data_IF_771601800927
#
_entry.id   IF_771601800927
#
_cell.length_a   1.000
_cell.length_b   1.000
_cell.length_c   1.000
_cell.angle_alpha   90.00
_cell.angle_beta   90.00
_cell.angle_gamma   90.00
#
_symmetry.space_group_name_H-M   'P 1'
#
loop_
_entity.id
_entity.type
_entity.pdbx_description
1 polymer ?
#
# COMPACT_ATOMS: atom_id res chain seq x y z
N UNK A 1 12.55 -6.95 21.49
CA UNK A 1 13.29 -8.34 21.57
C UNK A 1 12.81 -9.26 20.21
N UNK A 2 13.78 -8.86 19.53
CA UNK A 2 13.34 -10.21 17.65
C UNK A 2 12.88 -11.11 17.99
N UNK A 3 13.52 -12.30 18.80
CA UNK A 3 12.95 -13.39 19.07
C UNK A 3 11.45 -13.63 19.22
N UNK A 4 11.03 -12.55 20.64
CA UNK A 4 9.74 -12.74 20.53
C UNK A 4 8.92 -12.16 19.13
N UNK A 5 9.47 -11.21 18.30
CA UNK A 5 8.80 -11.03 16.79
C UNK A 5 8.94 -11.99 16.34
N UNK A 6 10.11 -12.90 16.04
CA UNK A 6 10.20 -14.07 15.39
C UNK A 6 9.11 -14.94 15.51
N UNK A 7 8.90 -15.29 16.92
CA UNK A 7 7.89 -16.26 17.57
C UNK A 7 6.84 -15.98 17.18
N UNK A 8 6.61 -14.49 16.77
CA UNK A 8 4.78 -14.24 16.93
C UNK A 8 4.53 -14.32 15.10
N UNK A 9 5.76 -14.20 14.89
CA UNK A 9 5.43 -14.44 12.90
C UNK A 9 5.70 -15.79 12.68
N UNK A 10 6.04 -16.75 13.66
CA UNK A 10 5.94 -17.98 12.93
C UNK A 10 4.22 -18.79 13.44
N UNK A 11 3.54 -18.27 14.35
CA UNK A 11 2.05 -18.18 14.64
C UNK A 11 1.15 -17.58 13.12
N UNK A 12 1.77 -17.44 12.06
CA UNK A 12 1.01 -16.55 10.85
C UNK A 12 0.75 -17.83 10.33
N UNK A 13 -0.45 -18.17 9.34
CA UNK A 13 -0.75 -19.03 8.61
C UNK A 13 -1.30 -18.48 6.93
N UNK A 14 -1.35 -19.70 6.58
CA UNK A 14 -1.54 -19.21 4.69
C UNK A 14 -3.29 -18.67 5.07
N UNK A 15 -2.87 -17.72 4.18
CA UNK A 15 -4.41 -16.70 4.03
C UNK A 15 -4.14 -15.42 5.04
N UNK A 16 -3.62 -15.69 5.98
CA UNK A 16 -3.46 -14.15 6.83
C UNK A 16 -2.56 -12.97 5.85
N UNK A 17 -2.68 -11.97 6.66
CA UNK A 17 -2.16 -10.25 6.26
C UNK A 17 -0.94 -10.09 7.34
N UNK A 18 -0.01 -9.98 6.76
CA UNK A 18 1.00 -9.13 7.59
C UNK A 18 1.48 -7.94 6.61
N UNK A 19 1.53 -6.58 7.44
CA UNK A 19 1.58 -5.16 6.95
C UNK A 19 2.99 -4.93 7.95
N UNK A 20 3.92 -4.83 7.10
CA UNK A 20 5.20 -4.28 7.40
C UNK A 20 5.05 -2.81 6.75
N UNK A 21 5.28 -1.76 7.77
CA UNK A 21 4.65 -0.68 7.90
C UNK A 21 5.65 0.14 8.28
N UNK A 22 5.76 1.61 7.66
CA UNK A 22 6.70 3.21 8.63
C UNK A 22 8.32 2.79 8.64
N UNK A 23 9.28 3.44 9.70
CA UNK A 23 10.86 3.27 9.14
C UNK A 23 11.20 2.59 10.68
N UNK A 24 12.46 1.89 9.90
CA UNK A 24 12.42 0.85 11.16
C UNK A 24 13.67 1.99 12.30
N UNK A 25 13.10 1.28 13.64
CA UNK A 25 14.05 2.03 14.82
C UNK A 25 15.27 1.72 15.18
N UNK A 26 15.99 2.80 15.16
CA UNK A 26 17.61 2.25 14.96
C UNK A 26 17.74 1.09 15.58
N UNK A 27 17.34 0.37 16.97
CA UNK A 27 17.34 -0.56 17.37
C UNK A 27 17.61 -1.65 16.87
N UNK A 28 17.12 -1.86 15.37
CA UNK A 28 15.93 -2.70 15.00
C UNK A 28 17.29 -2.74 13.61
N UNK A 29 17.86 -4.07 13.21
CA UNK A 29 19.14 -4.15 11.97
C UNK A 29 17.95 -3.40 10.89
N UNK A 30 18.32 -2.67 9.94
CA UNK A 30 17.65 -1.79 8.82
C UNK A 30 17.52 -3.18 7.80
N UNK A 31 17.94 -4.47 7.86
CA UNK A 31 17.26 -5.81 7.02
C UNK A 31 16.16 -5.87 7.75
N UNK A 32 15.82 -5.72 8.62
CA UNK A 32 14.93 -6.75 9.49
C UNK A 32 13.34 -7.03 8.57
N UNK A 33 13.30 -6.04 7.66
CA UNK A 33 12.03 -6.43 7.05
C UNK A 33 12.35 -7.58 5.94
N UNK A 34 13.62 -7.45 4.94
CA UNK A 34 14.34 -8.66 4.06
C UNK A 34 13.97 -10.22 4.78
N UNK A 35 14.68 -9.97 6.18
CA UNK A 35 14.41 -11.12 7.37
C UNK A 35 13.06 -11.62 7.27
N UNK A 36 12.24 -10.35 8.11
CA UNK A 36 10.52 -11.44 7.87
C UNK A 36 10.11 -11.81 6.39
N UNK A 37 10.58 -10.97 5.48
CA UNK A 37 10.23 -12.00 4.61
C UNK A 37 10.47 -12.78 4.08
N UNK A 38 11.97 -13.34 4.19
CA UNK A 38 12.63 -14.42 3.77
C UNK A 38 12.18 -15.63 4.70
N UNK A 39 11.60 -15.59 6.37
CA UNK A 39 11.43 -15.97 7.05
C UNK A 39 9.94 -16.58 6.80
N UNK A 40 8.94 -16.03 6.26
CA UNK A 40 7.23 -16.43 6.10
C UNK A 40 7.42 -16.66 4.36
N UNK A 41 8.40 -16.71 3.57
CA UNK A 41 8.44 -17.15 1.87
C UNK A 41 7.96 -18.55 2.07
N UNK A 42 6.72 -18.63 0.90
CA UNK A 42 6.61 -19.92 0.23
C UNK A 42 5.12 -20.52 1.73
N UNK A 43 5.02 -19.54 2.47
CA UNK A 43 3.82 -19.64 3.71
C UNK A 43 2.74 -19.61 3.25
N UNK A 44 2.39 -19.16 2.22
CA UNK A 44 1.25 -18.65 1.46
C UNK A 44 0.65 -17.14 2.71
N UNK A 45 1.11 -16.49 3.07
CA UNK A 45 0.74 -15.21 3.82
C UNK A 45 1.30 -14.01 3.03
N UNK A 46 0.00 -13.11 2.76
CA UNK A 46 -0.02 -11.91 2.00
C UNK A 46 0.48 -10.83 3.00
N UNK A 47 1.99 -10.46 2.25
CA UNK A 47 2.68 -9.47 2.94
C UNK A 47 2.41 -7.86 2.19
N UNK A 48 2.45 -7.46 3.13
CA UNK A 48 2.08 -5.81 2.43
C UNK A 48 3.11 -5.26 2.84
N UNK A 49 3.78 -4.38 2.02
CA UNK A 49 4.82 -3.36 2.34
C UNK A 49 4.40 -1.68 1.76
N UNK A 50 4.59 -1.37 3.10
CA UNK A 50 4.48 0.24 3.23
C UNK A 50 5.57 0.81 4.06
N UNK A 51 6.45 0.65 2.73
CA UNK A 51 8.15 1.25 3.08
C UNK A 51 9.02 2.37 1.57
N UNK A 52 9.54 3.03 2.12
CA UNK A 52 10.32 3.91 0.97
C UNK A 52 11.91 3.01 0.78
N UNK A 53 12.36 3.48 -0.10
CA UNK A 53 13.47 3.08 -0.92
C UNK A 53 14.05 2.01 -0.89
N UNK A 54 15.49 1.68 -0.21
CA UNK A 54 16.11 0.24 -0.13
C UNK A 54 15.17 -0.42 0.84
N UNK A 55 14.73 -0.34 1.99
CA UNK A 55 13.39 -0.87 2.50
C UNK A 55 12.75 -1.58 1.61
N UNK A 56 11.90 -1.00 0.76
CA UNK A 56 10.91 -1.67 -0.10
C UNK A 56 11.89 -2.49 -1.27
N UNK A 57 12.99 -1.51 -1.96
CA UNK A 57 13.39 -2.60 -2.78
C UNK A 57 14.14 -3.69 -2.81
N UNK A 58 14.72 -4.12 -1.81
CA UNK A 58 14.99 -5.04 -0.82
C UNK A 58 14.33 -6.66 -0.75
N UNK A 59 13.17 -5.97 -0.91
CA UNK A 59 11.98 -7.02 -0.12
C UNK A 59 11.37 -7.54 -1.51
N UNK A 60 11.23 -6.90 -2.79
CA UNK A 60 10.68 -7.19 -3.59
C UNK A 60 10.90 -8.57 -4.04
N UNK A 61 11.82 -9.14 -4.51
CA UNK A 61 12.47 -10.86 -4.50
C UNK A 61 11.57 -11.67 -3.84
N UNK A 62 11.12 -11.05 -2.86
CA UNK A 62 10.14 -12.16 -2.20
C UNK A 62 8.14 -12.09 -2.60
N UNK A 63 8.23 -10.92 -3.68
CA UNK A 63 6.85 -11.03 -4.03
C UNK A 63 5.57 -10.50 -3.02
N UNK A 64 5.95 -9.59 -2.38
CA UNK A 64 5.13 -8.91 -1.72
C UNK A 64 3.71 -8.86 -2.41
N UNK A 65 2.57 -8.58 -1.94
CA UNK A 65 1.69 -9.20 -2.23
C UNK A 65 0.99 -7.43 -2.63
N UNK A 66 1.31 -6.11 -1.90
CA UNK A 66 0.94 -5.42 -1.99
C UNK A 66 2.38 -4.61 -1.97
N UNK A 67 2.60 -3.15 -2.31
CA UNK A 67 3.41 -2.18 -2.24
C UNK A 67 2.45 -0.68 -2.21
N UNK A 68 3.15 0.11 -2.01
CA UNK A 68 2.31 1.32 -1.70
C UNK A 68 3.47 2.56 -1.70
N UNK A 69 4.24 2.71 -2.68
CA UNK A 69 5.36 4.35 -2.88
C UNK A 69 4.38 5.19 -3.11
N UNK A 70 4.52 6.91 -2.73
CA UNK A 70 3.96 7.73 -3.42
C UNK A 70 4.74 8.13 -4.99
N UNK A 71 4.00 9.00 -5.46
CA UNK A 71 4.77 9.20 -7.04
C UNK A 71 6.00 9.67 -6.97
N UNK A 72 6.32 10.57 -5.96
CA UNK A 72 7.68 10.94 -5.71
C UNK A 72 8.93 10.00 -5.35
N UNK A 73 8.16 9.21 -4.42
CA UNK A 73 9.00 7.58 -3.75
C UNK A 73 9.24 6.70 -4.53
N UNK A 74 8.55 6.90 -6.04
CA UNK A 74 8.45 6.03 -7.32
C UNK A 74 9.29 6.40 -8.20
N UNK A 75 9.61 7.79 -8.36
CA UNK A 75 10.21 8.62 -8.74
C UNK A 75 11.95 8.73 -8.16
N UNK A 76 12.17 8.67 -6.90
CA UNK A 76 13.13 8.49 -5.95
C UNK A 76 13.77 7.21 -6.45
N UNK A 77 13.29 6.12 -6.40
CA UNK A 77 13.85 4.88 -6.48
C UNK A 77 14.20 4.85 -7.64
N UNK A 78 13.95 5.26 -8.61
CA UNK A 78 14.33 5.69 -9.84
C UNK A 78 15.06 6.28 -10.44
N UNK A 79 15.73 7.61 -9.71
CA UNK A 79 16.65 8.23 -10.27
C UNK A 79 15.56 9.90 -11.26
N UNK A 80 14.15 9.70 -10.90
CA UNK A 80 13.22 10.15 -12.31
C UNK A 80 12.57 11.00 -11.89
N UNK A 81 12.14 12.13 -12.52
CA UNK A 81 10.86 13.21 -12.16
C UNK A 81 9.41 12.41 -12.94
N UNK A 82 8.71 11.69 -12.63
CA UNK A 82 7.32 11.65 -12.90
C UNK A 82 6.39 12.68 -13.16
N UNK A 83 5.50 12.74 -14.26
CA UNK A 83 5.10 13.80 -14.25
C UNK A 83 3.74 13.62 -14.99
N UNK A 84 3.95 12.30 -15.08
CA UNK A 84 2.00 11.96 -16.23
C UNK A 84 1.55 10.53 -15.81
N UNK A 85 0.86 10.14 -15.75
CA UNK A 85 0.21 9.21 -14.96
C UNK A 85 0.64 7.87 -15.85
N UNK A 86 1.18 8.40 -17.22
CA UNK A 86 1.62 6.81 -17.86
C UNK A 86 3.01 6.53 -17.82
N UNK A 87 4.10 7.55 -17.41
CA UNK A 87 5.18 7.46 -16.74
C UNK A 87 4.79 6.96 -15.73
N UNK A 88 3.79 7.13 -14.57
CA UNK A 88 4.09 6.48 -13.48
C UNK A 88 3.81 4.89 -13.38
N UNK A 89 2.64 4.67 -14.13
CA UNK A 89 2.20 3.37 -14.89
C UNK A 89 3.36 2.84 -14.99
N UNK A 90 4.64 2.98 -15.85
CA UNK A 90 5.62 2.73 -16.61
C UNK A 90 6.14 1.80 -15.37
N UNK A 91 6.90 3.30 -14.74
CA UNK A 91 7.57 2.88 -13.35
C UNK A 91 7.04 1.96 -12.25
N UNK A 92 5.79 1.68 -12.02
CA UNK A 92 5.17 0.71 -11.08
C UNK A 92 5.27 -0.58 -11.95
N UNK A 93 4.96 -0.88 -13.25
CA UNK A 93 5.27 -1.97 -14.10
C UNK A 93 6.71 -2.93 -13.62
N UNK A 94 7.77 -1.50 -13.56
CA UNK A 94 9.10 -2.11 -13.48
C UNK A 94 9.26 -2.87 -12.19
N UNK A 95 8.54 -2.20 -11.23
CA UNK A 95 8.72 -2.92 -9.64
C UNK A 95 7.68 -4.12 -9.49
N UNK A 96 6.97 -4.39 -10.35
CA UNK A 96 6.19 -5.46 -10.92
C UNK A 96 6.85 -6.50 -11.20
N UNK A 97 7.93 -6.44 -12.03
CA UNK A 97 9.20 -6.63 -13.04
C UNK A 97 10.21 -7.22 -12.06
N UNK A 98 10.45 -6.60 -10.66
CA UNK A 98 11.04 -6.86 -9.90
C UNK A 98 10.19 -7.54 -8.50
N UNK A 99 9.17 -7.88 -9.04
CA UNK A 99 8.85 -8.92 -7.98
C UNK A 99 7.35 -8.61 -7.15
N UNK A 100 7.00 -7.09 -7.22
CA UNK A 100 5.94 -6.94 -6.47
C UNK A 100 4.30 -7.65 -7.44
N UNK A 101 3.55 -8.16 -6.33
CA UNK A 101 2.08 -8.70 -6.84
C UNK A 101 1.67 -7.46 -8.03
N UNK A 102 1.21 -6.92 -6.82
CA UNK A 102 0.47 -5.34 -6.96
C UNK A 102 0.83 -3.77 -6.44
N UNK A 103 0.84 -2.92 -7.00
CA UNK A 103 1.34 -1.57 -7.05
C UNK A 103 0.44 -0.62 -7.15
N UNK A 104 0.53 -0.17 -5.83
CA UNK A 104 -0.65 0.96 -5.01
C UNK A 104 0.15 2.37 -5.31
N UNK A 105 0.31 3.15 -5.98
CA UNK A 105 0.52 4.86 -6.12
C UNK A 105 0.08 5.68 -5.74
N UNK A 106 0.09 6.21 -4.36
CA UNK A 106 -0.66 7.13 -4.00
C UNK A 106 -0.07 8.95 -4.30
N UNK A 107 -1.15 9.91 -5.08
CA UNK A 107 -0.80 10.48 -5.85
C UNK A 107 -1.17 11.98 -5.12
N UNK A 108 -1.53 11.71 -3.71
CA UNK A 108 -2.57 13.20 -2.81
C UNK A 108 -3.97 13.25 -3.31
N UNK A 109 -3.86 14.89 -3.66
CA UNK A 109 -4.95 14.92 -4.47
C UNK A 109 -5.44 14.61 -5.74
N UNK A 110 -4.55 13.93 -6.42
CA UNK A 110 -4.36 13.95 -7.62
C UNK A 110 -5.27 12.31 -7.86
N UNK A 111 -4.56 11.93 -6.27
CA UNK A 111 -5.74 10.74 -6.57
C UNK A 111 -4.74 9.52 -6.38
N UNK A 112 -5.10 8.35 -6.87
CA UNK A 112 -4.22 7.00 -7.08
C UNK A 112 -4.01 6.10 -8.58
N UNK A 113 -2.90 5.31 -8.61
CA UNK A 113 -2.99 4.35 -9.46
C UNK A 113 -2.87 2.86 -8.91
N UNK A 114 -3.72 2.11 -8.99
CA UNK A 114 -3.27 0.84 -8.81
C UNK A 114 -2.95 -0.26 -10.39
N UNK A 115 -1.45 -0.81 -10.02
CA UNK A 115 -1.52 -1.84 -11.17
C UNK A 115 -1.23 -3.43 -10.48
N UNK A 116 -2.26 -4.11 -10.65
CA UNK A 116 -2.44 -5.36 -10.22
C UNK A 116 -1.82 -6.50 -10.85
N UNK A 117 -1.88 -7.50 -10.03
CA UNK A 117 -1.01 -8.49 -10.87
C UNK A 117 -1.67 -9.35 -12.37
N UNK A 118 -2.41 -8.96 -12.62
CA UNK A 118 -2.88 -9.46 -13.80
C UNK A 118 -2.37 -8.87 -14.68
N UNK A 119 -2.11 -7.31 -14.59
CA UNK A 119 -1.70 -5.88 -15.30
C UNK A 119 -2.70 -5.49 -15.51
N UNK A 120 -3.81 -5.31 -15.11
CA UNK A 120 -4.87 -4.55 -15.26
C UNK A 120 -4.43 -2.87 -14.33
N UNK A 121 -4.92 -2.08 -14.87
CA UNK A 121 -4.43 -0.63 -14.44
C UNK A 121 -5.78 -0.25 -14.01
N UNK A 122 -5.96 0.89 -12.58
CA UNK A 122 -7.30 1.11 -11.66
C UNK A 122 -6.50 2.67 -12.14
N UNK A 123 -7.36 3.94 -12.63
CA UNK A 123 -6.76 5.09 -11.92
C UNK A 123 -7.96 5.84 -11.17
N UNK A 124 -8.01 6.25 -9.89
CA UNK A 124 -9.12 6.88 -9.75
C UNK A 124 -8.70 7.98 -8.62
N UNK A 125 -9.75 9.72 -8.69
CA UNK A 125 -9.64 10.47 -8.12
C UNK A 125 -9.99 10.32 -6.74
N UNK A 126 -9.53 11.29 -5.45
CA UNK A 126 -10.19 11.29 -4.09
C UNK A 126 -11.46 11.67 -4.53
N UNK A 127 -12.35 11.48 -3.75
CA UNK A 127 -13.57 12.63 -4.24
C UNK A 127 -13.33 14.02 -3.32
N UNK A 128 -14.16 14.94 -3.35
CA UNK A 128 -14.14 16.10 -3.16
C UNK A 128 -14.33 16.53 -1.64
N UNK A 129 -13.50 17.30 -1.05
CA UNK A 129 -13.34 17.53 0.64
C UNK A 129 -12.49 18.59 0.30
N UNK A 130 -12.42 18.77 1.84
CA UNK A 130 -11.30 19.95 2.41
C UNK A 130 -9.73 19.20 3.50
N UNK A 131 -8.90 19.15 3.08
CA UNK A 131 -7.86 18.53 3.88
C UNK A 131 -7.87 18.85 5.03
N UNK A 132 -8.07 17.71 6.22
CA UNK A 132 -7.62 19.23 7.85
C UNK A 132 -6.63 18.14 8.43
N UNK A 133 -6.26 16.65 7.68
CA UNK A 133 -4.71 16.18 8.32
C UNK A 133 -4.69 15.01 7.03
N UNK A 134 -3.56 15.21 6.42
CA UNK A 134 -2.81 14.52 5.53
C UNK A 134 -2.03 12.78 6.52
N UNK A 135 -1.91 13.24 7.76
CA UNK A 135 -0.91 12.12 8.49
C UNK A 135 -2.17 10.85 8.99
N UNK A 136 -1.11 9.62 8.51
CA UNK A 136 -2.09 8.67 8.43
C UNK A 136 -3.11 8.12 6.76
N UNK A 137 -3.28 9.08 6.30
CA UNK A 137 -4.00 8.75 5.25
C UNK A 137 -3.50 7.65 4.27
N UNK A 138 -2.16 7.42 4.29
CA UNK A 138 -1.60 6.55 3.23
C UNK A 138 -2.26 5.38 4.39
N UNK A 139 -1.94 5.15 5.00
CA UNK A 139 -1.93 3.67 6.16
C UNK A 139 -3.53 3.33 5.96
N UNK A 140 -4.13 4.55 6.19
CA UNK A 140 -5.39 4.24 5.69
C UNK A 140 -5.85 3.77 4.13
N UNK A 141 -5.25 3.68 3.66
CA UNK A 141 -5.64 3.80 1.97
C UNK A 141 -5.38 2.22 1.74
N UNK A 142 -4.06 2.11 2.33
CA UNK A 142 -3.83 0.51 2.52
C UNK A 142 -4.63 -0.37 3.51
N UNK A 143 -5.65 -0.12 4.56
CA UNK A 143 -6.42 -0.73 5.09
C UNK A 143 -7.51 -0.96 4.71
N UNK A 144 -8.17 0.08 3.89
CA UNK A 144 -9.19 -0.42 3.10
C UNK A 144 -8.90 -0.75 1.86
N UNK A 145 -8.04 -1.01 1.43
CA UNK A 145 -7.30 -1.37 0.22
C UNK A 145 -7.84 -3.01 0.41
N UNK A 146 -6.63 -3.18 1.56
CA UNK A 146 -6.54 -4.72 2.37
C UNK A 146 -8.24 -5.44 2.47
N UNK A 147 -9.01 -4.21 3.35
CA UNK A 147 -10.07 -4.76 3.63
C UNK A 147 -11.40 -5.22 2.38
N UNK A 148 -11.22 -4.10 1.68
CA UNK A 148 -11.87 -4.71 0.25
C UNK A 148 -11.44 -5.64 -0.42
N UNK A 149 -10.01 -6.11 -0.24
CA UNK A 149 -9.79 -7.63 -0.90
C UNK A 149 -10.58 -8.80 -0.46
N UNK A 150 -10.03 -8.66 0.95
CA UNK A 150 -10.18 -9.93 2.29
C UNK A 150 -11.96 -9.89 1.69
N UNK A 151 -12.73 -9.12 1.20
CA UNK A 151 -14.49 -9.05 1.64
C UNK A 151 -14.86 -9.41 0.46
N UNK A 152 -14.19 -9.02 -1.06
CA UNK A 152 -14.27 -9.30 -2.17
C UNK A 152 -13.39 -9.86 -3.16
N UNK A 153 -12.52 -10.42 -3.01
CA UNK A 153 -11.35 -10.69 -3.75
C UNK A 153 -11.05 -9.80 -5.21
N UNK A 154 -12.08 -8.46 -5.30
CA UNK A 154 -11.74 -8.36 -6.44
C UNK A 154 -11.00 -6.54 -6.02
N UNK A 155 -10.11 -6.70 -7.28
CA UNK A 155 -9.17 -5.24 -7.05
C UNK A 155 -9.42 -4.12 -7.28
N UNK A 156 -10.94 -4.33 -8.46
CA UNK A 156 -11.52 -2.56 -8.61
C UNK A 156 -12.09 -2.34 -7.56
N UNK A 157 -12.79 -3.08 -6.34
CA UNK A 157 -13.66 -2.87 -5.18
C UNK A 157 -12.41 -2.67 -4.28
N UNK A 158 -11.47 -3.44 -3.78
CA UNK A 158 -10.28 -2.87 -3.16
C UNK A 158 -9.79 -1.52 -3.13
N UNK A 159 -9.39 -1.16 -4.40
CA UNK A 159 -9.17 -0.02 -4.80
C UNK A 159 -9.80 1.13 -4.39
N UNK A 160 -11.07 1.31 -5.00
CA UNK A 160 -12.37 2.13 -4.59
C UNK A 160 -12.16 2.44 -2.91
N UNK A 161 -12.33 1.28 -1.89
CA UNK A 161 -12.36 1.21 -1.33
C UNK A 161 -10.93 2.09 -0.37
N UNK A 162 -9.96 1.86 -0.69
CA UNK A 162 -8.33 1.91 -0.51
C UNK A 162 -8.43 3.76 -0.55
N UNK A 163 -9.30 3.90 -1.74
CA UNK A 163 -9.29 5.49 -1.90
C UNK A 163 -9.90 6.33 -1.45
N UNK A 164 -11.38 5.90 -0.99
CA UNK A 164 -12.39 6.61 -0.13
C UNK A 164 -12.14 6.38 1.53
N UNK A 165 -11.14 5.23 1.46
CA UNK A 165 -10.58 5.10 3.67
C UNK A 165 -9.68 6.03 3.47
N UNK A 166 -8.61 6.23 2.73
CA UNK A 166 -7.26 7.50 2.83
C UNK A 166 -8.13 9.11 2.48
N UNK A 167 -9.16 8.94 1.67
CA UNK A 167 -9.60 10.28 1.80
C UNK A 167 -10.30 11.00 2.59
N UNK A 168 -11.09 9.95 3.31
CA UNK A 168 -12.08 10.35 4.49
C UNK A 168 -10.99 10.43 5.83
N UNK A 169 -9.82 9.73 5.68
CA UNK A 169 -8.54 10.15 7.19
C UNK A 169 -8.42 11.48 6.55
N UNK A 170 -8.06 12.09 5.77
CA UNK A 170 -7.66 13.41 5.03
C UNK A 170 -8.26 14.16 5.35
N UNK A 171 -9.83 14.40 5.26
CA UNK A 171 -10.85 14.93 5.59
C UNK A 171 -11.01 15.26 7.18
N UNK A 172 -10.70 14.66 7.74
CA UNK A 172 -10.45 14.44 9.53
C UNK A 172 -9.45 15.05 10.32
N UNK A 173 -9.49 15.68 11.65
CA UNK A 173 -8.15 15.61 12.57
C UNK A 173 -7.80 14.75 12.62
N UNK A 174 -8.09 13.59 13.08
CA UNK A 174 -7.63 11.87 13.30
C UNK A 174 -7.92 11.07 11.99
N UNK A 175 -7.96 9.91 12.50
CA UNK A 175 -8.18 8.69 11.61
C UNK A 175 -9.99 9.03 11.36
N UNK A 176 -10.18 8.71 9.64
CA UNK A 176 -11.66 8.26 9.89
C UNK A 176 -12.47 7.18 10.58
N UNK A 177 -13.85 7.35 10.67
CA UNK A 177 -14.43 6.09 11.49
C UNK A 177 -15.17 5.66 10.27
N UNK A 178 -15.77 4.42 10.15
CA UNK A 178 -16.14 4.00 9.07
C UNK A 178 -17.33 4.89 8.63
N UNK A 179 -18.08 5.27 9.40
CA UNK A 179 -19.12 6.10 8.82
C UNK A 179 -18.56 7.41 7.82
N UNK A 180 -17.93 7.62 8.35
CA UNK A 180 -16.85 8.61 7.12
C UNK A 180 -16.78 8.11 5.90
N UNK A 181 -15.89 7.12 5.90
CA UNK A 181 -15.34 6.23 4.55
C UNK A 181 -17.10 5.88 3.97
N UNK A 182 -18.25 5.34 4.62
CA UNK A 182 -19.32 4.94 4.03
C UNK A 182 -19.82 6.28 3.35
N UNK A 183 -19.86 6.99 4.11
CA UNK A 183 -20.48 8.95 3.42
C UNK A 183 -19.84 8.89 1.44
N UNK A 184 -18.67 8.64 1.65
CA UNK A 184 -18.05 8.71 0.28
C UNK A 184 -17.89 7.95 -0.76
N UNK A 185 -18.00 6.61 -0.56
CA UNK A 185 -18.30 5.63 -0.65
C UNK A 185 -20.28 6.11 -1.88
N UNK A 186 -20.79 6.11 -1.17
CA UNK A 186 -22.02 6.73 -1.50
C UNK A 186 -22.24 8.09 -2.34
N UNK A 187 -21.43 8.56 -2.12
CA UNK A 187 -21.19 9.79 -3.69
C UNK A 187 -21.09 9.23 -4.65
N UNK A 188 -22.05 9.66 -5.15
CA UNK A 188 -21.74 9.24 -6.84
C UNK A 188 -20.64 9.76 -7.56
N UNK A 189 -19.84 9.94 -8.33
CA UNK A 189 -18.71 10.43 -9.02
C UNK A 189 -19.62 11.25 -10.48
N UNK A 190 -19.61 12.74 -9.82
CA UNK A 190 -20.21 13.78 -10.90
C UNK A 190 -18.95 13.88 -11.96
#
# INVERSE_FOLDING_TARGET
>A
DIDKLYQMLDTLKAGDVLVLAGSIPNTLPEYIYERIMARLDGRGIRIVVDATKDLLMNVLKYHPFLIKPNNHELGEMFGVQLKTAEEIIEYAGKLKEMGARNVLISMAGDGAILLDEHGKVYQGRPPKGEVLNSVGAGDSMVAGFITGYLNTGDYEKAFELGIATGSASAFEYWLAEKEDVVKLLKKEPE
#
